data_IF_000209540872
#
_entry.id   IF_000209540872
#
_cell.length_a   1.000
_cell.length_b   1.000
_cell.length_c   1.000
_cell.angle_alpha   90.00
_cell.angle_beta   90.00
_cell.angle_gamma   90.00
#
_symmetry.space_group_name_H-M   'P 1'
#
loop_
_entity.id
_entity.type
_entity.pdbx_description
1 polymer ?
#
# COMPACT_ATOMS: atom_id res chain seq x y z
N UNK A 1 -22.27 34.37 33.34
CA UNK A 1 -22.74 33.22 34.12
C UNK A 1 -23.52 32.19 32.58
N UNK A 2 -23.15 30.98 32.58
CA UNK A 2 -21.86 30.16 33.31
C UNK A 2 -21.72 28.98 31.97
N UNK A 3 -20.24 28.95 30.96
CA UNK A 3 -19.93 28.04 30.36
C UNK A 3 -20.46 27.02 30.76
N UNK A 4 -20.99 25.80 30.48
CA UNK A 4 -21.31 24.04 30.17
C UNK A 4 -19.70 23.76 30.00
N UNK A 5 -19.22 23.16 30.66
CA UNK A 5 -17.58 21.82 30.17
C UNK A 5 -18.45 20.73 29.82
N UNK A 6 -17.53 20.42 28.72
CA UNK A 6 -17.91 19.20 27.72
C UNK A 6 -17.47 18.24 28.65
N UNK A 7 -18.24 17.53 28.24
CA UNK A 7 -18.26 15.89 29.36
C UNK A 7 -17.13 14.89 28.69
N UNK A 8 -15.92 14.49 29.30
CA UNK A 8 -15.48 13.87 28.81
C UNK A 8 -15.51 12.18 28.40
N UNK A 9 -16.18 12.06 27.61
CA UNK A 9 -16.47 10.57 26.84
C UNK A 9 -15.38 9.79 27.09
N UNK A 10 -15.08 8.57 27.78
CA UNK A 10 -14.52 7.73 28.50
C UNK A 10 -14.67 6.65 26.93
N UNK A 11 -14.36 6.95 25.75
CA UNK A 11 -14.28 5.61 24.87
C UNK A 11 -13.54 4.50 25.40
N UNK A 12 -13.65 3.91 26.93
CA UNK A 12 -13.17 2.41 27.12
C UNK A 12 -13.66 1.21 26.50
N UNK A 13 -13.96 1.69 25.25
CA UNK A 13 -14.28 0.47 24.28
C UNK A 13 -13.06 -0.58 23.51
N UNK A 14 -12.13 -1.17 24.83
CA UNK A 14 -11.60 -1.67 24.56
C UNK A 14 -11.83 -3.46 23.93
N UNK A 15 -12.00 -3.00 22.46
CA UNK A 15 -12.52 -3.97 21.35
C UNK A 15 -11.28 -5.03 22.05
N UNK A 16 -12.34 -6.26 22.72
CA UNK A 16 -10.92 -7.09 23.38
C UNK A 16 -10.41 -8.20 22.09
N UNK A 17 -9.17 -7.84 21.73
CA UNK A 17 -8.38 -8.71 20.62
C UNK A 17 -8.42 -10.05 21.47
N UNK A 18 -8.86 -11.08 20.99
CA UNK A 18 -8.98 -12.28 21.51
C UNK A 18 -7.87 -12.65 21.26
N UNK A 19 -6.96 -12.60 22.52
CA UNK A 19 -5.54 -13.01 22.21
C UNK A 19 -5.79 -14.33 21.47
N UNK A 20 -4.32 -14.38 20.06
CA UNK A 20 -4.64 -15.61 19.50
C UNK A 20 -4.08 -16.95 19.85
N UNK A 21 -4.08 -16.87 21.15
CA UNK A 21 -3.85 -18.33 22.00
C UNK A 21 -4.89 -18.79 22.41
N UNK A 22 -5.97 -18.20 22.53
CA UNK A 22 -7.64 -18.71 22.72
C UNK A 22 -7.83 -19.33 21.55
N UNK A 23 -8.22 -18.98 20.16
CA UNK A 23 -8.06 -19.54 19.26
C UNK A 23 -7.73 -21.15 18.97
N UNK A 24 -5.97 -21.12 19.35
CA UNK A 24 -4.77 -22.33 19.73
C UNK A 24 -6.01 -23.17 20.53
N UNK A 25 -6.07 -22.52 21.61
CA UNK A 25 -6.67 -23.77 22.57
C UNK A 25 -7.82 -24.39 22.29
N UNK A 26 -8.98 -23.34 21.82
CA UNK A 26 -10.37 -23.93 21.58
C UNK A 26 -10.17 -25.07 20.04
N UNK A 27 -9.26 -24.70 19.21
CA UNK A 27 -8.57 -25.87 18.05
C UNK A 27 -8.77 -27.18 18.46
N UNK A 28 -7.30 -27.14 19.52
CA UNK A 28 -6.67 -28.03 20.36
C UNK A 28 -7.67 -28.88 21.14
N UNK A 29 -8.35 -28.09 21.63
CA UNK A 29 -9.78 -29.14 22.71
C UNK A 29 -10.56 -29.20 21.54
N UNK A 30 -10.85 -28.91 20.55
CA UNK A 30 -11.77 -29.40 19.25
C UNK A 30 -11.29 -30.79 18.85
N UNK A 31 -10.12 -30.70 18.30
CA UNK A 31 -9.00 -31.72 17.49
C UNK A 31 -9.09 -33.17 18.52
N UNK A 32 -8.64 -32.43 19.78
CA UNK A 32 -8.34 -33.64 20.59
C UNK A 32 -9.79 -34.23 21.26
N UNK A 33 -10.92 -33.28 21.37
CA UNK A 33 -12.05 -33.99 21.83
C UNK A 33 -12.57 -34.94 20.67
N UNK A 34 -12.64 -34.83 19.41
CA UNK A 34 -13.12 -35.36 18.22
C UNK A 34 -12.25 -36.57 18.40
N UNK A 35 -11.29 -36.56 18.54
CA UNK A 35 -10.12 -38.14 18.49
C UNK A 35 -10.26 -38.86 19.45
N UNK A 36 -10.85 -38.29 21.05
CA UNK A 36 -11.31 -38.93 22.05
C UNK A 36 -12.70 -39.65 21.61
N UNK A 37 -13.14 -38.66 20.93
CA UNK A 37 -15.08 -39.56 21.06
C UNK A 37 -15.11 -40.41 19.50
N UNK A 38 -13.90 -40.48 19.02
CA UNK A 38 -13.88 -41.72 17.94
C UNK A 38 -13.21 -42.58 18.38
N UNK A 39 -13.50 -43.24 19.70
CA UNK A 39 -12.21 -43.99 20.28
C UNK A 39 -11.15 -44.79 20.64
N UNK A 40 -10.45 -43.48 20.44
CA UNK A 40 -9.06 -43.48 20.40
C UNK A 40 -8.38 -43.95 22.18
N UNK A 41 -7.67 -44.69 22.03
CA UNK A 41 -6.76 -45.21 23.19
C UNK A 41 -6.11 -43.61 23.65
N UNK A 42 -5.97 -43.52 24.89
CA UNK A 42 -4.67 -43.15 25.22
C UNK A 42 -3.41 -43.15 24.97
N UNK A 43 -3.37 -43.50 24.10
CA UNK A 43 -1.54 -43.71 23.91
C UNK A 43 -0.99 -42.32 23.20
N UNK A 44 0.56 -42.78 23.45
CA UNK A 44 1.40 -41.52 22.64
C UNK A 44 1.33 -41.16 21.22
N UNK A 45 0.64 -42.30 20.51
CA UNK A 45 0.82 -41.99 18.73
C UNK A 45 -0.41 -41.03 18.09
N UNK A 46 -1.57 -41.48 19.59
CA UNK A 46 -2.55 -40.07 19.31
C UNK A 46 -2.55 -38.98 19.53
N UNK A 47 -1.57 -39.11 20.73
CA UNK A 47 -1.34 -37.70 21.58
C UNK A 47 -0.49 -37.07 20.20
N UNK A 48 0.64 -37.67 20.16
CA UNK A 48 1.56 -37.02 18.78
C UNK A 48 1.19 -36.49 17.76
N UNK A 49 -0.08 -37.40 16.77
CA UNK A 49 -0.83 -37.01 16.04
C UNK A 49 -1.82 -35.79 16.16
N UNK A 50 -2.45 -35.84 17.04
CA UNK A 50 -3.28 -34.42 17.44
C UNK A 50 -2.27 -33.30 17.46
N UNK A 51 -1.39 -33.15 18.33
CA UNK A 51 -0.18 -32.44 18.17
C UNK A 51 0.33 -31.80 16.82
N UNK A 52 0.72 -33.04 16.40
CA UNK A 52 1.19 -32.04 14.84
C UNK A 52 -0.02 -31.47 14.33
N UNK A 53 -1.57 -32.62 14.11
CA UNK A 53 -2.63 -31.65 13.29
C UNK A 53 -2.83 -30.06 13.40
N UNK A 54 -2.76 -30.14 15.02
CA UNK A 54 -2.83 -28.39 15.72
C UNK A 54 -1.76 -27.67 14.96
N UNK A 55 -0.91 -27.99 14.97
CA UNK A 55 0.46 -27.42 14.91
C UNK A 55 0.71 -27.19 13.30
N UNK A 56 -0.15 -27.64 12.30
CA UNK A 56 -0.21 -27.85 11.38
C UNK A 56 -1.52 -26.89 10.25
N UNK A 57 -2.70 -27.15 11.60
CA UNK A 57 -3.96 -26.07 11.09
C UNK A 57 -2.90 -24.90 12.04
N UNK A 58 -2.36 -24.43 12.96
CA UNK A 58 -1.96 -22.84 13.32
C UNK A 58 -1.35 -22.54 12.18
N UNK A 59 0.26 -23.00 11.78
CA UNK A 59 0.73 -23.19 10.52
C UNK A 59 0.34 -22.50 9.42
N UNK A 60 -0.94 -23.38 8.83
CA UNK A 60 -1.87 -22.56 7.49
C UNK A 60 -3.08 -21.56 8.54
N UNK A 61 -2.66 -21.49 8.98
CA UNK A 61 -3.56 -20.34 9.53
C UNK A 61 -2.81 -19.20 9.59
N UNK A 62 -1.60 -19.08 10.12
CA UNK A 62 -0.33 -17.78 9.72
C UNK A 62 -0.18 -17.57 8.76
N UNK A 63 0.02 -18.71 7.51
CA UNK A 63 -0.07 -18.21 6.42
C UNK A 63 -1.07 -17.72 5.54
N UNK A 64 -1.91 -18.39 6.59
CA UNK A 64 -3.37 -17.04 5.95
C UNK A 64 -3.34 -15.99 5.92
N UNK A 65 -3.15 -15.32 7.08
CA UNK A 65 -2.95 -14.63 8.15
C UNK A 65 -2.16 -13.50 7.81
N UNK A 66 -1.02 -13.93 7.10
CA UNK A 66 -0.11 -13.32 6.50
C UNK A 66 -0.06 -13.02 4.94
N UNK A 67 -0.61 -14.18 4.47
CA UNK A 67 -1.17 -13.89 2.99
C UNK A 67 -2.15 -12.75 2.88
N UNK A 68 -3.16 -12.89 3.71
CA UNK A 68 -4.04 -11.79 4.02
C UNK A 68 -3.78 -10.33 3.92
N UNK A 69 -2.78 -9.94 5.16
CA UNK A 69 -2.20 -9.07 5.52
C UNK A 69 -1.18 -8.16 4.56
N UNK A 70 -0.75 -9.32 3.44
CA UNK A 70 0.07 -9.02 2.00
C UNK A 70 -1.43 -8.25 1.14
N UNK A 71 -2.20 -9.37 0.65
CA UNK A 71 -3.04 -9.00 -0.23
C UNK A 71 -4.33 -7.69 0.21
N UNK A 72 -4.24 -7.58 1.22
CA UNK A 72 -5.19 -6.08 1.70
C UNK A 72 -3.68 -5.03 2.45
N UNK A 73 -3.95 -4.42 0.86
CA UNK A 73 -2.73 -3.00 1.73
C UNK A 73 -2.91 -2.36 2.92
N UNK A 74 -2.16 -2.85 3.91
CA UNK A 74 -2.30 -2.45 5.52
C UNK A 74 -3.01 -1.03 5.33
N UNK A 75 -4.25 -1.02 5.75
CA UNK A 75 -4.80 0.32 6.56
C UNK A 75 -4.00 0.83 7.49
N UNK A 76 -3.08 2.13 6.73
CA UNK A 76 -2.51 2.84 7.85
C UNK A 76 -3.22 3.46 9.57
N UNK A 77 -3.39 2.61 10.23
CA UNK A 77 -4.13 3.28 11.64
C UNK A 77 -3.36 4.15 11.66
N UNK A 78 -3.29 5.32 11.68
CA UNK A 78 -2.90 6.56 11.68
C UNK A 78 -3.73 7.35 11.84
N UNK A 79 -5.16 7.57 12.85
CA UNK A 79 -6.04 8.24 13.44
C UNK A 79 -6.74 9.63 12.31
N UNK A 80 -7.62 8.67 11.84
CA UNK A 80 -8.70 9.55 10.85
C UNK A 80 -9.72 8.31 10.49
N UNK A 81 -10.62 9.02 11.33
CA UNK A 81 -11.54 7.68 11.53
C UNK A 81 -12.98 7.94 10.34
N UNK A 82 -12.74 9.36 9.73
CA UNK A 82 -13.74 9.55 8.75
C UNK A 82 -13.46 9.61 7.55
N UNK A 83 -11.77 9.10 6.86
CA UNK A 83 -11.31 9.15 5.48
C UNK A 83 -11.22 7.85 5.13
N UNK A 84 -10.66 7.20 6.06
CA UNK A 84 -10.47 5.13 5.93
C UNK A 84 -12.09 4.76 5.72
N UNK A 85 -13.01 4.95 6.19
CA UNK A 85 -13.94 4.56 6.15
C UNK A 85 -14.27 5.03 4.18
N UNK A 86 -14.48 6.19 4.17
CA UNK A 86 -14.93 6.02 2.74
C UNK A 86 -13.52 5.93 1.26
N UNK A 87 -12.74 5.56 1.79
CA UNK A 87 -11.32 5.00 1.02
C UNK A 87 -11.85 3.30 1.09
N UNK A 88 -12.54 2.97 2.22
CA UNK A 88 -12.49 1.36 2.21
C UNK A 88 -13.86 0.96 1.00
N UNK A 89 -14.98 1.79 1.68
CA UNK A 89 -16.31 1.58 0.59
C UNK A 89 -15.67 1.87 -0.87
N UNK A 90 -14.61 2.87 -1.44
CA UNK A 90 -14.60 3.30 -2.49
C UNK A 90 -13.69 2.24 -3.09
N UNK A 91 -12.79 1.30 -2.29
CA UNK A 91 -12.25 0.07 -2.73
C UNK A 91 -12.99 -0.74 -2.95
N UNK A 92 -13.43 -1.43 -2.11
CA UNK A 92 -15.11 -2.55 -2.45
C UNK A 92 -15.83 -1.99 -3.57
N UNK A 93 -15.79 -0.92 -3.77
CA UNK A 93 -16.44 -0.64 -5.19
C UNK A 93 -15.96 -1.21 -5.90
N UNK A 94 -15.19 -0.44 -6.36
CA UNK A 94 -13.59 -0.74 -7.11
C UNK A 94 -13.26 -2.05 -7.43
N UNK A 95 -12.97 -2.96 -6.61
CA UNK A 95 -13.40 -4.45 -6.54
C UNK A 95 -14.40 -5.21 -7.41
N UNK A 96 -15.44 -4.39 -6.94
CA UNK A 96 -16.89 -4.98 -7.54
C UNK A 96 -16.69 -4.84 -9.18
N UNK A 97 -16.72 -3.32 -9.78
CA UNK A 97 -16.44 -3.27 -10.94
C UNK A 97 -15.33 -4.15 -11.83
N UNK A 98 -14.33 -4.18 -11.02
CA UNK A 98 -13.33 -5.35 -11.91
C UNK A 98 -14.07 -6.53 -12.07
N UNK A 99 -14.15 -6.83 -11.08
CA UNK A 99 -15.28 -8.36 -10.71
C UNK A 99 -16.34 -8.12 -12.65
N UNK A 100 -17.13 -6.96 -12.19
CA UNK A 100 -18.42 -7.24 -13.43
C UNK A 100 -17.78 -7.52 -14.57
N UNK A 101 -16.76 -5.89 -14.84
CA UNK A 101 -15.90 -6.05 -15.82
C UNK A 101 -15.46 -7.72 -16.54
N UNK A 102 -14.67 -8.18 -15.88
CA UNK A 102 -14.09 -9.49 -15.99
C UNK A 102 -15.22 -10.71 -16.43
N UNK A 103 -16.25 -10.82 -15.69
CA UNK A 103 -17.89 -11.56 -15.93
C UNK A 103 -18.02 -11.37 -17.00
N UNK A 104 -18.38 -10.22 -17.78
CA UNK A 104 -18.99 -9.34 -19.03
C UNK A 104 -17.81 -10.44 -20.31
N UNK A 105 -16.32 -10.37 -20.15
CA UNK A 105 -15.66 -10.27 -20.58
C UNK A 105 -15.62 -11.94 -20.89
N UNK A 106 -15.88 -12.62 -19.99
CA UNK A 106 -16.34 -14.58 -19.58
C UNK A 106 -17.48 -14.47 -20.70
N UNK A 107 -18.59 -14.05 -20.10
CA UNK A 107 -19.78 -14.17 -20.88
C UNK A 107 -19.95 -13.74 -22.91
N UNK A 108 -19.29 -12.91 -22.41
CA UNK A 108 -18.56 -12.48 -24.23
C UNK A 108 -17.58 -13.61 -24.60
N UNK A 109 -17.06 -14.39 -24.07
CA UNK A 109 -16.06 -15.20 -24.88
C UNK A 109 -17.04 -16.56 -24.71
N UNK A 110 -18.09 -17.18 -24.12
CA UNK A 110 -18.55 -17.73 -23.95
C UNK A 110 -19.84 -17.61 -24.93
N UNK A 111 -19.83 -17.02 -25.90
CA UNK A 111 -21.20 -16.28 -26.91
C UNK A 111 -22.17 -16.07 -26.49
N UNK A 112 -22.75 -15.96 -25.14
CA UNK A 112 -23.80 -15.27 -24.26
C UNK A 112 -24.42 -14.16 -24.70
N UNK A 113 -23.55 -13.12 -24.94
CA UNK A 113 -23.93 -11.59 -24.96
C UNK A 113 -23.15 -11.21 -26.28
N UNK A 114 -23.57 -10.26 -27.36
CA UNK A 114 -23.08 -9.63 -28.90
C UNK A 114 -22.20 -9.12 -28.40
N UNK A 115 -20.97 -9.13 -29.31
CA UNK A 115 -20.15 -8.42 -29.77
C UNK A 115 -20.64 -6.59 -28.83
N UNK A 116 -21.58 -5.97 -29.98
CA UNK A 116 -21.87 -4.58 -29.71
C UNK A 116 -22.06 -4.43 -27.90
N UNK A 117 -23.27 -5.21 -27.86
CA UNK A 117 -24.06 -5.32 -25.86
C UNK A 117 -22.44 -4.95 -25.07
N UNK A 118 -21.66 -6.54 -25.63
CA UNK A 118 -20.34 -6.33 -24.93
C UNK A 118 -19.67 -4.53 -25.00
N UNK A 119 -19.03 -4.26 -25.98
CA UNK A 119 -18.57 -2.85 -26.24
C UNK A 119 -19.39 -1.86 -25.09
N UNK A 120 -20.81 -1.60 -25.72
CA UNK A 120 -21.44 -0.89 -24.71
C UNK A 120 -21.00 -0.93 -23.09
N UNK A 121 -21.44 -1.99 -22.32
CA UNK A 121 -21.59 -2.25 -21.43
C UNK A 121 -20.14 -2.27 -20.85
N UNK A 122 -19.16 -3.10 -21.68
CA UNK A 122 -17.68 -2.63 -21.17
C UNK A 122 -17.06 -1.00 -20.74
N UNK A 123 -17.71 -0.27 -21.81
CA UNK A 123 -17.30 1.02 -21.94
C UNK A 123 -17.73 2.13 -20.78
N UNK A 124 -19.14 1.35 -20.34
CA UNK A 124 -19.87 1.98 -18.93
C UNK A 124 -19.04 1.94 -17.70
N UNK A 125 -18.59 0.52 -17.81
CA UNK A 125 -18.19 -0.04 -16.62
C UNK A 125 -16.24 0.39 -16.35
N UNK A 126 -15.59 -0.07 -17.68
CA UNK A 126 -14.75 1.33 -17.67
C UNK A 126 -14.65 2.96 -17.12
N UNK A 127 -15.67 3.64 -17.81
CA UNK A 127 -15.81 4.91 -17.31
C UNK A 127 -16.05 4.92 -15.48
N UNK A 128 -17.04 4.05 -15.37
CA UNK A 128 -17.22 3.99 -14.23
C UNK A 128 -15.86 3.78 -12.98
N UNK A 129 -15.03 2.87 -13.53
CA UNK A 129 -14.03 2.24 -12.65
C UNK A 129 -13.43 3.00 -12.39
N UNK A 130 -12.98 4.34 -13.81
CA UNK A 130 -12.01 5.46 -13.96
C UNK A 130 -12.41 6.39 -12.68
N UNK A 131 -13.43 6.75 -12.98
CA UNK A 131 -14.15 8.06 -11.27
C UNK A 131 -14.42 7.58 -10.36
N UNK A 132 -14.31 6.13 -10.14
CA UNK A 132 -14.09 5.34 -8.18
C UNK A 132 -12.41 5.76 -8.52
N UNK A 133 -11.86 5.61 -9.30
CA UNK A 133 -10.47 5.57 -9.31
C UNK A 133 -9.74 6.79 -8.90
N UNK A 134 -10.19 7.97 -9.86
CA UNK A 134 -10.03 9.58 -9.01
C UNK A 134 -10.73 9.89 -7.63
N UNK A 135 -11.84 9.41 -7.39
CA UNK A 135 -12.38 9.20 -5.89
C UNK A 135 -11.67 9.19 -5.24
N UNK A 136 -10.84 7.71 -5.26
CA UNK A 136 -9.77 7.04 -4.38
C UNK A 136 -8.58 8.31 -4.34
N UNK A 137 -7.69 8.88 -5.67
CA UNK A 137 -6.78 9.30 -5.02
C UNK A 137 -7.75 10.83 -4.79
N UNK A 138 -8.15 11.19 -4.71
CA UNK A 138 -8.94 12.52 -3.74
C UNK A 138 -8.91 12.23 -2.39
N UNK A 139 -9.65 11.05 -1.96
CA UNK A 139 -9.64 10.48 -0.79
C UNK A 139 -7.81 10.14 0.13
N UNK A 140 -7.13 9.64 -1.44
CA UNK A 140 -5.58 9.47 -0.62
C UNK A 140 -4.76 11.06 -0.74
N UNK A 141 -5.66 11.68 -0.48
CA UNK A 141 -4.81 13.16 -0.58
C UNK A 141 -3.75 12.56 0.50
N UNK A 142 -2.51 13.20 -0.22
CA UNK A 142 -1.19 13.03 0.45
C UNK A 142 -0.96 12.84 2.10
N UNK A 143 -0.99 11.95 2.57
CA UNK A 143 -1.02 12.24 4.19
C UNK A 143 -0.16 13.38 5.02
N UNK A 144 -1.06 13.97 5.55
CA UNK A 144 -0.11 15.21 5.74
C UNK A 144 1.21 15.26 6.49
N UNK A 145 1.47 14.10 7.26
CA UNK A 145 3.25 13.86 7.37
C UNK A 145 4.03 13.13 5.96
N UNK A 146 3.55 12.73 5.25
CA UNK A 146 4.42 12.59 3.85
C UNK A 146 4.24 14.10 2.87
N UNK A 147 3.37 15.02 3.12
CA UNK A 147 3.44 15.85 2.42
C UNK A 147 4.54 17.15 3.41
N UNK A 148 4.75 16.90 4.87
CA UNK A 148 5.22 17.61 5.16
C UNK A 148 6.71 16.96 5.20
N UNK A 149 7.56 15.61 5.15
CA UNK A 149 8.50 15.65 4.88
C UNK A 149 8.81 15.47 3.62
N UNK A 150 7.73 15.88 2.42
CA UNK A 150 8.36 16.52 0.91
C UNK A 150 8.63 17.58 1.05
N UNK A 151 7.66 18.75 1.37
CA UNK A 151 7.75 20.07 1.76
C UNK A 151 8.99 20.59 2.72
N UNK A 152 9.43 19.55 3.83
CA UNK A 152 10.78 19.61 4.19
C UNK A 152 11.81 19.47 3.19
N UNK A 153 11.97 18.64 2.85
CA UNK A 153 12.93 17.87 1.34
C UNK A 153 12.48 18.98 0.40
N UNK A 154 11.86 19.71 0.05
CA UNK A 154 11.94 20.45 -0.72
C UNK A 154 12.04 21.51 -0.65
N UNK A 155 11.95 21.82 0.68
CA UNK A 155 12.67 23.31 1.61
C UNK A 155 13.99 22.80 1.22
N UNK A 156 14.53 21.78 1.54
CA UNK A 156 16.09 21.44 1.84
C UNK A 156 16.93 21.15 0.60
N UNK A 157 16.08 20.71 -0.10
CA UNK A 157 16.32 20.76 -1.77
C UNK A 157 16.46 21.87 -2.82
N UNK A 158 15.62 23.10 -2.03
CA UNK A 158 15.48 24.64 -2.67
C UNK A 158 17.13 25.15 -2.90
N UNK A 159 17.78 24.44 -2.10
CA UNK A 159 19.47 24.78 -2.44
C UNK A 159 19.92 24.35 -3.90
N UNK A 160 19.25 23.64 -4.57
CA UNK A 160 19.37 23.14 -6.22
C UNK A 160 18.70 23.83 -7.15
N UNK A 161 19.66 25.00 -8.13
CA UNK A 161 18.95 25.63 -9.40
C UNK A 161 18.15 24.13 -10.31
N UNK A 162 17.05 24.97 -10.45
CA UNK A 162 16.06 24.37 -11.61
C UNK A 162 16.68 25.33 -12.72
N UNK A 163 17.53 24.76 -13.88
CA UNK A 163 18.47 25.40 -14.73
C UNK A 163 17.11 25.44 -15.77
N UNK A 164 16.44 26.61 -16.09
CA UNK A 164 16.17 26.95 -16.95
C UNK A 164 17.04 27.41 -18.10
N UNK A 165 16.87 27.10 -19.70
CA UNK A 165 18.07 27.39 -20.86
C UNK A 165 17.72 29.07 -20.80
N UNK A 166 18.25 29.87 -20.89
CA UNK A 166 18.74 31.05 -21.13
C UNK A 166 18.47 32.06 -19.84
N UNK A 167 19.27 32.41 -19.15
CA UNK A 167 19.85 33.95 -18.83
C UNK A 167 19.76 33.23 -17.13
N UNK A 168 21.14 33.65 -16.29
CA UNK A 168 21.06 33.86 -14.95
C UNK A 168 21.75 35.33 -15.04
N UNK A 169 21.09 36.29 -14.28
CA UNK A 169 21.04 37.27 -13.56
C UNK A 169 21.45 37.20 -12.24
N UNK A 170 22.55 37.71 -11.16
CA UNK A 170 22.79 37.07 -10.12
C UNK A 170 22.87 38.58 -9.65
N UNK A 171 22.15 38.36 -7.83
CA UNK A 171 22.76 39.16 -6.69
C UNK A 171 23.88 38.29 -5.99
N UNK A 172 24.73 39.47 -5.96
CA UNK A 172 25.72 39.30 -5.13
C UNK A 172 25.77 37.87 -4.54
N UNK A 173 27.08 36.99 -4.19
CA UNK A 173 28.40 36.83 -3.45
C UNK A 173 28.27 35.23 -2.97
N UNK A 174 27.95 34.50 -3.60
CA UNK A 174 28.41 33.10 -3.77
C UNK A 174 29.12 32.29 -4.96
N UNK A 175 29.87 31.65 -4.24
CA UNK A 175 30.88 30.79 -4.96
C UNK A 175 30.17 30.49 -6.80
N UNK A 176 31.04 31.12 -8.12
CA UNK A 176 30.27 30.75 -9.23
C UNK A 176 30.96 29.45 -9.43
N UNK A 177 29.71 28.35 -9.96
CA UNK A 177 30.61 27.26 -10.23
C UNK A 177 30.87 26.92 -11.62
N UNK A 178 32.28 27.11 -11.79
CA UNK A 178 32.45 27.48 -13.61
C UNK A 178 32.57 25.77 -13.89
N UNK A 179 31.30 25.03 -14.82
CA UNK A 179 31.67 24.05 -15.05
C UNK A 179 32.68 22.85 -15.63
N UNK A 180 33.18 22.49 -15.08
CA UNK A 180 34.90 21.24 -16.14
C UNK A 180 34.59 21.09 -17.33
N UNK A 181 35.39 21.74 -18.07
CA UNK A 181 35.36 21.55 -19.76
C UNK A 181 36.11 20.06 -19.72
N UNK A 182 35.61 19.13 -20.71
CA UNK A 182 36.39 18.09 -20.68
C UNK A 182 37.68 17.98 -22.11
N UNK A 183 38.85 17.61 -21.92
CA UNK A 183 39.64 17.82 -22.65
C UNK A 183 39.94 16.88 -24.02
N UNK A 184 38.70 15.97 -23.81
CA UNK A 184 38.58 15.18 -25.02
C UNK A 184 37.63 15.75 -25.84
N UNK A 185 36.96 15.59 -25.52
CA UNK A 185 35.51 16.28 -26.13
C UNK A 185 35.23 17.67 -26.32
N UNK A 186 35.37 18.61 -25.06
CA UNK A 186 35.32 20.08 -24.89
C UNK A 186 33.63 19.96 -24.07
N UNK A 187 33.00 19.09 -23.86
CA UNK A 187 31.86 19.20 -23.02
C UNK A 187 31.80 19.89 -21.65
N UNK A 188 30.84 20.39 -21.47
CA UNK A 188 30.69 20.98 -20.01
C UNK A 188 29.69 19.95 -19.32
N UNK A 189 30.69 19.51 -18.32
CA UNK A 189 30.50 19.15 -17.06
C UNK A 189 30.23 19.75 -15.88
N UNK A 190 29.64 18.79 -14.93
CA UNK A 190 29.52 19.11 -13.24
C UNK A 190 30.76 19.78 -12.44
N UNK A 191 30.94 20.29 -11.34
CA UNK A 191 31.73 20.96 -10.97
C UNK A 191 32.78 19.74 -10.32
N UNK A 192 31.84 18.83 -10.13
CA UNK A 192 31.92 17.42 -9.51
C UNK A 192 32.29 16.14 -9.97
N UNK A 193 32.08 16.24 -11.55
CA UNK A 193 31.97 15.19 -12.24
C UNK A 193 33.48 14.94 -12.59
N UNK A 194 33.72 13.20 -12.21
CA UNK A 194 34.64 12.35 -12.17
C UNK A 194 35.31 11.53 -13.35
N UNK A 195 34.07 12.18 -14.25
CA UNK A 195 33.59 12.16 -15.53
C UNK A 195 32.69 12.66 -16.71
N UNK A 196 33.13 12.51 -17.56
CA UNK A 196 32.92 13.23 -18.61
C UNK A 196 31.21 12.70 -19.01
N UNK A 197 30.08 13.55 -18.88
CA UNK A 197 28.67 13.30 -19.19
C UNK A 197 28.43 13.14 -20.91
N UNK A 198 29.48 13.35 -21.58
CA UNK A 198 29.22 13.08 -22.88
C UNK A 198 30.18 12.02 -23.87
N UNK A 199 30.94 12.08 -23.39
CA UNK A 199 32.00 11.15 -23.69
C UNK A 199 32.71 10.07 -22.93
N UNK A 200 32.20 10.01 -21.55
CA UNK A 200 32.43 9.20 -20.44
C UNK A 200 34.24 8.94 -19.92
N UNK A 201 35.52 9.77 -20.76
CA UNK A 201 36.66 9.82 -20.27
C UNK A 201 36.57 10.30 -19.31
N UNK A 202 37.60 10.10 -18.33
CA UNK A 202 37.54 10.50 -16.95
C UNK A 202 38.35 12.19 -16.53
N UNK A 203 37.63 12.82 -16.39
CA UNK A 203 38.23 14.35 -15.72
C UNK A 203 39.64 14.77 -15.12
N UNK A 204 40.77 14.95 -15.49
CA UNK A 204 41.79 15.19 -14.84
C UNK A 204 41.14 15.85 -13.37
N UNK A 205 41.85 15.49 -12.22
CA UNK A 205 41.53 15.88 -10.95
C UNK A 205 42.45 17.68 -10.99
#
# INVERSE_FOLDING_TARGET
MTAAPPGKEKDDGKRASRPPWLTLVVVFAGLFGVLVAMGGELDAPTVALSLCGVALVFAIWRLFTVARALSVPAPHEFMGTATGGEKARLSDEFGRLLRAIKELEFDHELGKISDADFEGLEARYRQRAVEVMRALEDVESLHPSLKKMLEARDAERSGYVTIHDDEVTKPDGGLVTVGRVCGACQGKNDVDAKFCKHCGKELAA
#
